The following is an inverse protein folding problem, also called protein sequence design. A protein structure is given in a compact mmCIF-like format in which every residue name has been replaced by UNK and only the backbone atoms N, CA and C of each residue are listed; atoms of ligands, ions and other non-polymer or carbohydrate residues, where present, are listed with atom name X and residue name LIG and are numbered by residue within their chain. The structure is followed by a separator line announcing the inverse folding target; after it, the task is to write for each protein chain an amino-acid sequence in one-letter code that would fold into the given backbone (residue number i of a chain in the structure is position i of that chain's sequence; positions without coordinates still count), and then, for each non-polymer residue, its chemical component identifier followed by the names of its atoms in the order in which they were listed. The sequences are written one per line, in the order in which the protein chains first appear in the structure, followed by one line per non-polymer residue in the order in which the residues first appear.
data_IF_118571821785
#
_entry.id   IF_118571821785
#
_cell.length_a   1.000
_cell.length_b   1.000
_cell.length_c   1.000
_cell.angle_alpha   90.00
_cell.angle_beta   90.00
_cell.angle_gamma   90.00
#
_symmetry.space_group_name_H-M   'P 1'
#
loop_
_entity.id
_entity.type
_entity.pdbx_description
1 polymer ?
#
# COMPACT_ATOMS: atom_id res chain seq x y z
N UNK A 1 -11.79 -38.54 -4.09
CA UNK A 1 -10.98 -37.61 -3.90
C UNK A 1 -12.08 -36.31 -3.65
N UNK A 2 -11.97 -35.49 -3.00
CA UNK A 2 -12.60 -34.10 -2.49
C UNK A 2 -12.82 -33.12 -3.23
N UNK A 3 -13.29 -32.34 -4.48
CA UNK A 3 -12.56 -31.36 -5.03
C UNK A 3 -13.03 -30.14 -4.25
N UNK A 4 -14.09 -30.02 -3.16
CA UNK A 4 -14.56 -29.08 -2.57
C UNK A 4 -13.72 -28.68 -1.85
N UNK A 5 -13.21 -30.05 -0.61
CA UNK A 5 -11.99 -29.21 0.37
C UNK A 5 -10.92 -28.72 -0.44
N UNK A 6 -10.38 -29.23 -1.25
CA UNK A 6 -9.33 -28.78 -1.85
C UNK A 6 -9.51 -27.52 -2.38
N UNK A 7 -10.59 -26.95 -2.87
CA UNK A 7 -10.92 -25.28 -3.10
C UNK A 7 -11.55 -24.41 -1.69
N UNK A 8 -12.35 -25.41 -0.72
CA UNK A 8 -12.05 -24.37 0.34
C UNK A 8 -10.47 -24.39 1.61
N UNK A 9 -9.67 -25.46 1.57
CA UNK A 9 -8.58 -24.99 1.70
C UNK A 9 -7.43 -24.20 0.84
N UNK A 10 -7.53 -23.95 -0.04
CA UNK A 10 -7.02 -23.01 -0.93
C UNK A 10 -7.82 -21.71 -0.26
N UNK A 11 -8.86 -21.56 -0.56
CA UNK A 11 -9.69 -19.84 0.01
C UNK A 11 -9.39 -19.38 1.25
N UNK A 12 -9.14 -20.61 2.38
CA UNK A 12 -8.83 -20.36 3.97
C UNK A 12 -7.32 -19.91 3.65
N UNK A 13 -6.47 -20.48 2.85
CA UNK A 13 -5.16 -20.35 2.60
C UNK A 13 -4.73 -19.02 1.76
N UNK A 14 -5.69 -18.61 1.15
CA UNK A 14 -5.77 -17.22 0.99
C UNK A 14 -6.17 -15.82 1.36
N UNK A 15 -7.06 -16.44 1.92
CA UNK A 15 -7.84 -15.26 3.27
C UNK A 15 -6.31 -15.51 4.40
N UNK A 16 -5.98 -14.35 4.59
CA UNK A 16 -5.18 -14.32 5.75
C UNK A 16 -5.78 -15.39 7.03
N UNK A 17 -4.99 -16.43 7.20
CA UNK A 17 -4.96 -17.23 7.80
C UNK A 17 -4.44 -16.44 9.23
N UNK A 18 -3.44 -15.89 9.01
CA UNK A 18 -2.77 -14.69 9.84
C UNK A 18 -3.30 -13.50 9.58
N UNK A 19 -3.86 -12.82 10.25
CA UNK A 19 -3.89 -11.01 10.39
C UNK A 19 -2.61 -10.84 10.77
N UNK A 20 -1.20 -11.39 10.98
CA UNK A 20 -0.37 -10.51 11.67
C UNK A 20 0.30 -9.82 10.08
N UNK A 21 -0.07 -10.28 8.55
CA UNK A 21 0.61 -9.20 7.54
C UNK A 21 -0.28 -7.92 7.62
N UNK A 22 -1.68 -7.93 7.98
CA UNK A 22 -2.23 -6.77 7.95
C UNK A 22 -2.12 -5.94 9.44
N UNK A 23 -1.90 -6.28 10.50
CA UNK A 23 -1.47 -6.27 11.99
C UNK A 23 -0.46 -5.32 11.84
N UNK A 24 0.90 -5.99 11.46
CA UNK A 24 2.23 -5.54 11.14
C UNK A 24 1.82 -4.51 10.02
N UNK A 25 1.40 -4.58 8.90
CA UNK A 25 1.12 -2.89 8.18
C UNK A 25 0.30 -2.00 9.02
N UNK A 26 -0.55 -2.83 9.62
CA UNK A 26 -1.53 -1.32 10.59
C UNK A 26 -0.55 -0.68 11.61
N UNK A 27 0.55 -1.69 12.29
CA UNK A 27 0.89 -1.72 13.35
C UNK A 27 2.15 -0.67 12.54
N UNK A 28 2.76 -0.66 11.82
CA UNK A 28 3.64 0.13 11.19
C UNK A 28 3.23 2.00 10.30
N UNK A 29 2.20 1.45 10.00
CA UNK A 29 1.46 2.66 9.72
C UNK A 29 0.54 3.60 10.94
N UNK A 30 0.49 2.94 12.34
CA UNK A 30 0.15 3.29 13.37
C UNK A 30 1.52 4.28 13.95
N UNK A 31 2.65 3.50 14.02
CA UNK A 31 4.07 4.24 14.49
C UNK A 31 4.48 5.55 13.39
N UNK A 32 4.39 5.05 12.08
CA UNK A 32 4.23 6.22 11.26
C UNK A 32 3.53 7.43 11.13
N UNK A 33 2.00 7.27 11.69
CA UNK A 33 1.65 8.29 11.89
C UNK A 33 1.21 9.08 13.50
N UNK A 34 2.60 8.43 14.19
CA UNK A 34 2.34 8.67 15.42
C UNK A 34 3.86 9.44 15.63
N UNK A 35 4.92 8.95 14.67
CA UNK A 35 6.25 9.67 14.27
C UNK A 35 6.53 10.94 13.93
N UNK A 36 5.67 10.67 12.97
CA UNK A 36 5.18 12.11 11.93
C UNK A 36 4.22 13.62 12.57
N UNK A 37 3.86 12.85 13.71
CA UNK A 37 2.48 13.65 14.70
C UNK A 37 1.50 14.47 13.56
N UNK A 38 1.19 13.31 12.57
CA UNK A 38 0.04 14.19 11.62
C UNK A 38 -1.11 13.80 11.53
N UNK A 39 -2.07 15.05 11.41
CA UNK A 39 -3.16 14.72 10.94
C UNK A 39 -3.48 14.95 9.65
N UNK A 40 -3.03 13.62 9.19
CA UNK A 40 -3.25 13.55 7.72
C UNK A 40 -4.71 12.99 7.16
N UNK A 41 -5.26 13.30 5.83
CA UNK A 41 -6.16 12.03 5.61
C UNK A 41 -5.55 11.05 5.36
N UNK A 42 -6.74 9.70 5.37
CA UNK A 42 -6.36 8.36 5.35
C UNK A 42 -5.70 8.40 3.52
N UNK A 43 -6.63 9.10 2.53
CA UNK A 43 -5.93 8.97 1.20
C UNK A 43 -4.48 9.35 1.30
N UNK A 44 -3.76 9.95 2.21
CA UNK A 44 -2.48 10.29 2.27
C UNK A 44 -1.21 9.33 3.05
N UNK A 45 -2.01 9.18 4.10
CA UNK A 45 -1.34 8.06 5.07
C UNK A 45 -1.06 6.86 4.19
N UNK A 46 -2.28 6.20 3.58
CA UNK A 46 -2.63 5.05 2.68
C UNK A 46 -1.55 4.90 1.80
N UNK A 47 -1.34 6.20 0.65
CA UNK A 47 0.10 6.39 -0.22
C UNK A 47 1.41 6.04 0.53
N UNK A 48 1.57 6.59 1.82
CA UNK A 48 2.67 6.86 2.64
C UNK A 48 2.96 5.09 3.00
N UNK A 49 2.19 4.39 3.36
CA UNK A 49 2.16 3.14 3.78
C UNK A 49 2.78 2.58 2.60
N UNK A 50 2.05 2.42 1.20
CA UNK A 50 1.89 1.64 0.20
C UNK A 50 3.83 2.09 -0.56
N UNK A 51 4.57 3.44 -0.26
CA UNK A 51 5.52 3.18 -0.44
C UNK A 51 6.13 2.85 0.27
N UNK A 52 6.15 2.65 1.60
CA UNK A 52 7.34 2.34 2.82
C UNK A 52 6.88 0.85 2.64
N UNK A 53 5.73 0.02 2.00
CA UNK A 53 5.96 -1.29 1.91
C UNK A 53 6.56 -1.70 0.74
N UNK A 54 6.82 -1.08 -0.49
CA UNK A 54 6.93 -1.19 -1.68
C UNK A 54 8.40 -0.84 -1.99
N UNK A 55 9.03 -0.57 -1.00
CA UNK A 55 10.65 0.11 -0.78
C UNK A 55 11.68 -0.66 -2.01
N UNK A 56 11.29 -1.42 -2.36
CA UNK A 56 12.06 -2.53 -2.98
C UNK A 56 12.06 -2.41 -4.59
N UNK A 57 10.65 -1.25 -5.08
CA UNK A 57 10.48 -1.11 -6.78
C UNK A 57 11.52 0.47 -6.52
N UNK A 58 12.18 -0.19 -7.50
CA UNK A 58 13.20 0.80 -8.34
C UNK A 58 12.46 1.95 -8.90
N UNK A 59 12.19 3.10 -8.61
CA UNK A 59 12.09 4.01 -9.43
C UNK A 59 12.56 4.75 -10.04
N UNK A 60 12.52 4.79 -11.62
CA UNK A 60 13.63 5.58 -12.08
C UNK A 60 13.14 7.08 -12.21
N UNK A 61 14.13 7.61 -11.80
CA UNK A 61 13.93 9.45 -11.74
C UNK A 61 13.60 9.94 -12.87
N UNK A 62 14.10 9.79 -14.14
CA UNK A 62 13.28 9.75 -15.17
C UNK A 62 12.03 10.04 -15.59
N UNK A 63 11.36 8.84 -14.91
CA UNK A 63 10.03 8.42 -15.04
C UNK A 63 9.01 9.23 -14.45
N UNK A 64 9.68 9.62 -12.82
CA UNK A 64 9.26 10.33 -11.82
C UNK A 64 9.11 12.35 -12.36
N UNK A 65 10.24 12.45 -13.25
CA UNK A 65 10.40 13.91 -13.86
C UNK A 65 9.53 13.60 -14.77
N UNK A 66 9.23 13.33 -15.87
CA UNK A 66 8.15 13.13 -17.28
C UNK A 66 6.80 13.53 -16.61
N UNK A 67 6.72 12.35 -15.55
CA UNK A 67 5.08 12.19 -14.69
C UNK A 67 5.17 13.62 -13.88
N UNK A 68 5.92 14.12 -13.49
CA UNK A 68 5.92 15.62 -12.68
C UNK A 68 5.49 16.61 -13.32
N UNK A 69 6.43 17.10 -14.69
CA UNK A 69 6.51 17.66 -15.39
C UNK A 69 5.07 17.64 -16.40
N UNK A 70 4.64 16.34 -17.16
CA UNK A 70 3.32 16.27 -17.63
C UNK A 70 2.17 16.16 -16.56
N UNK A 71 2.10 16.82 -15.17
CA UNK A 71 1.14 16.62 -14.35
C UNK A 71 0.63 17.59 -13.89
N UNK A 72 1.26 19.14 -14.84
CA UNK A 72 0.90 20.47 -14.72
C UNK A 72 1.08 21.46 -13.56
N UNK A 73 0.81 22.50 -13.80
CA UNK A 73 0.91 22.95 -12.53
C UNK A 73 0.07 22.54 -11.08
N UNK A 74 -1.17 21.87 -10.95
CA UNK A 74 -1.56 20.87 -10.18
C UNK A 74 -0.54 20.09 -9.08
N UNK A 75 0.78 20.44 -8.88
CA UNK A 75 1.64 19.77 -7.47
C UNK A 75 0.40 18.31 -6.73
N UNK A 76 -0.50 18.15 -7.42
CA UNK A 76 -1.63 16.43 -6.99
C UNK A 76 -1.81 15.73 -8.21
N UNK A 77 -0.90 14.59 -8.40
CA UNK A 77 -1.17 13.59 -9.46
C UNK A 77 -2.59 12.87 -8.45
N UNK A 78 -3.27 12.50 -9.15
CA UNK A 78 -4.73 12.24 -9.14
C UNK A 78 -4.89 10.71 -9.39
N UNK A 79 -3.98 10.15 -8.67
CA UNK A 79 -4.25 8.42 -8.77
C UNK A 79 -5.70 7.90 -8.96
N UNK A 80 -6.54 8.06 -10.25
CA UNK A 80 -7.91 7.26 -10.23
C UNK A 80 -7.22 5.73 -10.23
N UNK A 81 -7.78 5.19 -9.15
CA UNK A 81 -8.19 3.83 -9.31
C UNK A 81 -9.33 2.94 -10.49
#
# INVERSE_FOLDING_TARGET
MFPNMYQLLKLISVLPVSTATAERSFSSLRRLKTYLRNSTSESRLVGLALLSIHRDIDISDDQILDKFANSGKARRLKLSL
#
